data_IF_530900462914
#
_entry.id   IF_530900462914
#
_cell.length_a   1.000
_cell.length_b   1.000
_cell.length_c   1.000
_cell.angle_alpha   90.00
_cell.angle_beta   90.00
_cell.angle_gamma   90.00
#
_symmetry.space_group_name_H-M   'P 1'
#
loop_
_entity.id
_entity.type
_entity.pdbx_description
1 polymer ?
#
# COMPACT_ATOMS: atom_id res chain seq x y z
N UNK A 1 66.59 -20.66 -0.64
CA UNK A 1 65.61 -20.64 0.40
C UNK A 1 65.22 -19.09 0.27
N UNK A 2 63.86 -18.66 -0.52
CA UNK A 2 63.46 -17.44 -0.62
C UNK A 2 62.10 -17.17 -0.71
N UNK A 3 61.56 -16.24 0.03
CA UNK A 3 60.17 -16.52 0.77
C UNK A 3 59.36 -15.80 0.10
N UNK A 4 58.26 -16.23 -0.27
CA UNK A 4 56.83 -16.41 -0.33
C UNK A 4 56.62 -14.47 -0.13
N UNK A 5 55.88 -14.09 -1.24
CA UNK A 5 55.12 -13.20 -0.67
C UNK A 5 53.65 -13.33 -1.71
N UNK A 6 52.69 -13.07 -0.29
CA UNK A 6 51.39 -13.24 -0.15
C UNK A 6 50.66 -11.96 -0.43
N UNK A 7 50.00 -11.53 -1.35
CA UNK A 7 49.17 -10.44 -1.38
C UNK A 7 47.97 -10.58 -0.61
N UNK A 8 48.29 -9.79 -0.02
CA UNK A 8 47.16 -8.96 1.05
C UNK A 8 46.21 -7.83 0.37
N UNK A 9 44.93 -8.55 -0.17
CA UNK A 9 44.11 -7.83 -0.75
C UNK A 9 43.19 -7.38 0.08
N UNK A 10 42.33 -5.93 0.62
CA UNK A 10 41.40 -5.69 1.35
C UNK A 10 40.21 -6.69 0.99
N UNK A 11 39.83 -7.27 1.22
CA UNK A 11 38.08 -7.37 1.22
C UNK A 11 37.33 -6.51 1.39
N UNK A 12 36.75 -5.44 0.24
CA UNK A 12 35.65 -4.68 0.65
C UNK A 12 34.53 -4.88 1.13
N UNK A 13 34.09 -4.93 2.36
CA UNK A 13 32.62 -5.07 3.03
C UNK A 13 31.87 -3.97 2.43
N UNK A 14 30.95 -4.43 1.35
CA UNK A 14 29.80 -3.49 0.79
C UNK A 14 28.81 -3.97 1.43
N UNK A 15 28.96 -2.74 2.45
CA UNK A 15 27.83 -2.58 3.69
C UNK A 15 26.53 -3.03 2.66
N UNK A 16 25.34 -3.77 3.35
CA UNK A 16 23.91 -4.26 3.18
C UNK A 16 23.36 -2.95 3.43
N UNK A 17 22.77 -1.76 2.77
CA UNK A 17 21.96 -1.21 2.40
C UNK A 17 20.73 -1.66 2.59
N UNK A 18 19.89 -2.54 3.93
CA UNK A 18 18.65 -2.84 3.56
C UNK A 18 17.79 -1.42 3.15
N UNK A 19 18.03 -0.82 1.88
CA UNK A 19 17.13 -0.25 0.97
C UNK A 19 15.81 -0.54 1.22
N UNK A 20 14.33 -0.88 1.91
CA UNK A 20 13.57 -0.85 1.75
C UNK A 20 13.42 -0.08 -0.01
N UNK A 21 13.38 -0.70 -1.25
CA UNK A 21 12.86 0.39 -2.35
C UNK A 21 11.79 1.36 -2.15
N UNK A 22 12.45 2.83 -2.91
CA UNK A 22 10.87 3.31 -2.67
C UNK A 22 10.11 2.58 -3.36
N UNK A 23 9.05 2.68 -2.89
CA UNK A 23 7.60 2.58 -3.40
C UNK A 23 7.56 2.67 -4.36
N UNK A 24 7.25 1.79 -5.84
CA UNK A 24 7.22 2.57 -6.74
C UNK A 24 6.16 3.61 -7.07
N UNK A 25 6.43 4.28 -8.16
CA UNK A 25 5.07 5.24 -8.04
C UNK A 25 3.94 4.98 -8.54
N UNK A 26 3.03 4.91 -7.55
CA UNK A 26 1.79 3.85 -7.94
C UNK A 26 1.23 4.75 -9.32
N UNK A 27 0.93 3.74 -9.87
CA UNK A 27 0.85 4.25 -11.99
C UNK A 27 -0.98 4.97 -11.71
N UNK A 28 -1.54 5.44 -10.71
CA UNK A 28 -2.74 5.40 -10.42
C UNK A 28 -2.85 6.55 -8.66
N UNK A 29 -3.74 7.31 -9.24
CA UNK A 29 -4.16 7.87 -7.80
C UNK A 29 -4.50 6.83 -6.59
N UNK A 30 -3.98 7.29 -5.30
CA UNK A 30 -5.04 6.92 -3.98
C UNK A 30 -5.68 7.56 -3.20
N UNK A 31 -6.27 6.95 -2.29
CA UNK A 31 -6.91 7.54 -1.18
C UNK A 31 -6.17 7.53 -0.14
N UNK A 32 -6.39 8.67 0.83
CA UNK A 32 -6.16 8.70 2.57
C UNK A 32 -7.67 8.34 3.23
N UNK A 33 -7.82 7.40 3.16
CA UNK A 33 -9.11 7.08 4.47
C UNK A 33 -9.13 6.58 5.80
N UNK A 34 -10.03 7.07 6.86
CA UNK A 34 -10.41 6.61 7.51
C UNK A 34 -11.16 5.72 7.91
N UNK A 35 -11.53 5.14 9.34
CA UNK A 35 -12.27 4.16 9.46
C UNK A 35 -12.28 3.02 10.74
N UNK A 36 -13.22 2.28 10.66
CA UNK A 36 -13.50 1.44 11.70
C UNK A 36 -12.62 -0.03 11.63
N UNK A 37 -11.81 -0.20 12.63
CA UNK A 37 -11.19 -1.67 12.83
C UNK A 37 -11.68 -3.00 13.62
N UNK A 38 -12.50 -3.26 12.84
CA UNK A 38 -13.21 -4.58 13.67
C UNK A 38 -12.59 -5.98 14.27
N UNK A 39 -13.06 -6.51 14.91
CA UNK A 39 -12.60 -7.84 16.08
C UNK A 39 -11.88 -8.89 15.15
N UNK A 40 -12.49 -9.14 14.09
CA UNK A 40 -12.08 -10.39 12.79
C UNK A 40 -10.89 -9.52 12.18
N UNK A 41 -10.17 -7.71 12.59
CA UNK A 41 -8.86 -7.39 11.91
C UNK A 41 -9.39 -6.97 10.43
N UNK A 42 -10.68 -7.03 9.90
CA UNK A 42 -11.18 -6.05 9.08
C UNK A 42 -10.88 -4.77 9.25
N UNK A 43 -10.81 -3.73 8.11
CA UNK A 43 -10.99 -2.55 8.16
C UNK A 43 -12.17 -2.41 6.95
N UNK A 44 -12.99 -1.00 7.84
CA UNK A 44 -13.60 -0.66 7.19
C UNK A 44 -13.91 0.79 6.67
N UNK A 45 -13.70 1.30 5.70
CA UNK A 45 -13.38 2.30 5.61
C UNK A 45 -14.65 3.57 5.67
N UNK A 46 -15.17 4.52 6.36
CA UNK A 46 -16.32 5.22 6.63
C UNK A 46 -16.15 6.57 6.37
N UNK A 47 -14.92 6.61 5.87
CA UNK A 47 -14.81 8.58 5.23
C UNK A 47 -13.70 8.20 4.07
N UNK A 48 -13.22 9.17 3.29
CA UNK A 48 -12.19 9.32 2.46
C UNK A 48 -11.30 10.89 2.98
N UNK A 49 -10.69 10.96 3.36
CA UNK A 49 -9.94 12.04 3.68
C UNK A 49 -9.45 12.94 2.55
N UNK A 50 -8.49 12.42 2.00
CA UNK A 50 -7.73 12.58 0.73
C UNK A 50 -7.61 11.97 -0.49
N UNK A 51 -7.44 12.59 -1.18
CA UNK A 51 -6.96 12.25 -2.92
C UNK A 51 -5.87 12.66 -3.12
N UNK A 52 -4.58 11.42 -2.62
CA UNK A 52 -3.51 11.83 -3.31
C UNK A 52 -2.93 11.48 -5.15
N UNK A 53 -3.00 12.89 -5.23
CA UNK A 53 -2.71 12.78 -7.33
C UNK A 53 -1.49 11.90 -7.52
N UNK A 54 -1.40 11.13 -8.84
CA UNK A 54 -0.49 10.78 -9.47
C UNK A 54 0.35 11.45 -10.33
N UNK A 55 0.23 12.81 -10.70
CA UNK A 55 -0.07 13.32 -11.61
C UNK A 55 0.92 12.61 -13.28
N UNK A 56 -0.18 11.47 -13.58
CA UNK A 56 -0.04 11.24 -14.40
C UNK A 56 -1.52 11.05 -15.50
N UNK A 57 -0.68 11.62 -16.94
CA UNK A 57 -1.84 11.67 -17.72
C UNK A 57 -2.75 10.58 -18.07
N UNK A 58 -2.46 9.54 -17.88
CA UNK A 58 -3.36 7.86 -17.79
C UNK A 58 -3.69 7.65 -16.72
N UNK A 59 -4.13 7.94 -16.45
CA UNK A 59 -4.86 7.71 -14.89
C UNK A 59 -6.09 8.85 -14.88
N UNK A 60 -7.61 8.09 -15.03
CA UNK A 60 -8.68 9.13 -15.19
C UNK A 60 -9.04 10.31 -13.89
N UNK A 61 -8.55 9.63 -13.03
CA UNK A 61 -8.69 10.18 -11.61
C UNK A 61 -7.30 11.16 -11.62
N UNK A 62 -6.45 11.14 -12.47
CA UNK A 62 -5.21 12.40 -11.85
C UNK A 62 -5.59 13.45 -12.89
N UNK A 63 -5.78 15.29 -12.13
CA UNK A 63 -5.50 16.39 -12.39
C UNK A 63 -4.87 16.32 -13.84
N UNK A 64 -3.89 15.85 -14.38
CA UNK A 64 -3.27 15.97 -15.42
C UNK A 64 -3.86 14.87 -16.36
N UNK A 65 -5.33 14.48 -16.07
CA UNK A 65 -5.55 13.47 -17.72
C UNK A 65 -6.08 14.72 -18.27
N UNK A 66 -6.22 14.80 -19.63
CA UNK A 66 -6.92 15.52 -20.07
C UNK A 66 -8.46 15.09 -20.32
N UNK A 67 -9.39 16.23 -21.02
CA UNK A 67 -10.81 15.52 -20.20
C UNK A 67 -11.45 15.58 -21.56
N UNK A 68 -10.74 15.40 -22.85
CA UNK A 68 -11.03 14.56 -24.08
C UNK A 68 -10.58 13.38 -24.44
N UNK A 69 -9.79 12.66 -23.45
CA UNK A 69 -9.31 11.27 -23.12
C UNK A 69 -10.53 10.28 -24.14
N UNK A 70 -10.11 9.32 -24.93
CA UNK A 70 -10.64 8.48 -25.60
C UNK A 70 -9.79 6.94 -25.44
N UNK A 71 -8.97 6.87 -24.83
CA UNK A 71 -8.01 5.96 -24.62
C UNK A 71 -8.77 5.23 -23.57
N UNK A 72 -9.23 3.91 -23.59
CA UNK A 72 -9.44 2.63 -23.04
C UNK A 72 -8.49 2.26 -22.08
N UNK A 73 -6.96 2.53 -22.21
CA UNK A 73 -5.71 1.92 -21.53
C UNK A 73 -5.64 2.70 -20.15
N UNK A 74 -6.49 4.06 -19.88
CA UNK A 74 -6.76 4.40 -18.62
C UNK A 74 -7.11 3.93 -17.85
N UNK A 75 -6.09 4.47 -16.61
CA UNK A 75 -6.69 3.90 -15.55
C UNK A 75 -7.70 4.32 -14.68
N UNK A 76 -8.77 3.65 -14.60
CA UNK A 76 -10.23 4.37 -14.19
C UNK A 76 -10.49 4.11 -12.58
N UNK A 77 -9.71 3.04 -11.98
CA UNK A 77 -9.56 2.89 -10.35
C UNK A 77 -9.02 4.18 -9.82
N UNK A 78 -9.08 4.43 -8.67
CA UNK A 78 -8.09 4.03 -7.61
C UNK A 78 -7.09 2.93 -6.85
N UNK A 79 -6.01 3.56 -6.97
CA UNK A 79 -4.91 2.78 -5.84
C UNK A 79 -5.24 1.75 -5.28
N UNK A 80 -4.51 1.43 -4.04
CA UNK A 80 -4.37 0.99 -2.80
C UNK A 80 -4.77 1.83 -1.80
N UNK A 81 -5.17 2.27 -0.44
CA UNK A 81 -5.53 3.16 0.12
C UNK A 81 -3.75 3.47 0.50
N UNK A 82 -3.43 4.59 0.19
CA UNK A 82 -1.71 5.21 1.02
C UNK A 82 -2.03 4.77 2.37
N UNK A 83 -2.60 5.44 3.34
CA UNK A 83 -3.20 5.56 4.82
C UNK A 83 -4.26 5.32 5.27
N UNK A 84 -4.24 4.42 6.27
CA UNK A 84 -5.59 4.10 6.59
C UNK A 84 -5.36 4.39 7.87
N UNK A 85 -6.24 5.72 8.42
CA UNK A 85 -6.65 6.18 10.07
C UNK A 85 -7.06 5.64 10.48
N UNK A 86 -7.48 5.26 11.87
CA UNK A 86 -8.39 3.53 12.09
C UNK A 86 -8.96 4.83 13.51
N UNK A 87 -10.24 5.39 13.16
CA UNK A 87 -10.94 6.18 14.31
C UNK A 87 -11.26 5.88 15.44
N UNK A 88 -11.81 4.40 15.04
CA UNK A 88 -12.66 3.74 16.02
C UNK A 88 -12.27 1.78 15.87
N UNK A 89 -12.42 1.13 17.21
CA UNK A 89 -12.11 -0.67 17.05
C UNK A 89 -12.47 -0.99 18.18
N UNK A 90 -13.11 -1.59 17.66
CA UNK A 90 -13.88 -2.53 18.28
C UNK A 90 -14.14 -4.12 18.02
N UNK A 91 -14.61 -4.78 19.19
CA UNK A 91 -14.35 -6.33 18.91
C UNK A 91 -15.52 -7.15 18.56
N UNK A 92 -16.45 -6.25 17.79
CA UNK A 92 -17.28 -6.83 16.78
C UNK A 92 -16.91 -7.45 15.78
N UNK A 93 -17.59 -8.11 14.78
CA UNK A 93 -17.49 -8.82 13.78
C UNK A 93 -17.88 -8.02 12.50
N UNK A 94 -17.39 -7.34 11.86
CA UNK A 94 -17.61 -6.78 10.03
C UNK A 94 -18.76 -7.35 10.00
N UNK A 95 -20.12 -6.82 9.31
CA UNK A 95 -21.22 -7.11 8.46
C UNK A 95 -20.91 -8.35 7.95
N UNK A 96 -19.70 -8.77 7.21
CA UNK A 96 -19.15 -9.79 6.28
C UNK A 96 -18.89 -11.00 7.00
N UNK A 97 -18.27 -10.47 8.13
CA UNK A 97 -17.73 -11.77 9.22
C UNK A 97 -19.00 -12.25 10.01
N UNK A 98 -19.90 -11.29 10.06
CA UNK A 98 -20.96 -11.45 11.24
C UNK A 98 -22.06 -12.63 11.33
N UNK A 99 -22.21 -13.25 9.95
CA UNK A 99 -22.46 -14.24 9.16
C UNK A 99 -21.82 -15.63 9.87
N UNK A 100 -20.51 -16.01 9.40
CA UNK A 100 -19.61 -16.70 9.41
C UNK A 100 -19.47 -17.24 11.44
N UNK A 101 -19.20 -16.04 12.08
CA UNK A 101 -19.51 -16.24 13.55
C UNK A 101 -20.48 -16.21 14.68
N UNK A 102 -21.73 -15.52 13.91
CA UNK A 102 -22.89 -15.96 14.61
C UNK A 102 -23.13 -17.29 15.58
N UNK A 103 -23.07 -18.26 14.34
CA UNK A 103 -23.31 -19.37 14.25
C UNK A 103 -22.50 -20.59 15.27
N UNK A 104 -21.38 -20.17 14.95
CA UNK A 104 -20.36 -20.53 16.20
C UNK A 104 -20.09 -20.30 17.70
N UNK A 105 -20.94 -19.29 17.77
CA UNK A 105 -21.07 -18.92 19.82
C UNK A 105 -21.95 -20.03 20.73
N UNK A 106 -22.57 -21.18 19.95
CA UNK A 106 -23.12 -21.98 20.76
C UNK A 106 -21.44 -22.64 21.32
N UNK A 107 -21.32 -22.22 22.57
CA UNK A 107 -20.55 -23.24 23.79
C UNK A 107 -22.09 -23.49 24.52
#
# INVERSE_FOLDING_TARGET
MARSQFDNSPVSTNSSRTGVPPSLPTAMCNLETEGIKYGCGHYVATRTVNKIDCMRPTCTKSVRHPSNCRSSECAIYYGPARSETITHRTNEFCEHCDYWFKGSRVR
#
